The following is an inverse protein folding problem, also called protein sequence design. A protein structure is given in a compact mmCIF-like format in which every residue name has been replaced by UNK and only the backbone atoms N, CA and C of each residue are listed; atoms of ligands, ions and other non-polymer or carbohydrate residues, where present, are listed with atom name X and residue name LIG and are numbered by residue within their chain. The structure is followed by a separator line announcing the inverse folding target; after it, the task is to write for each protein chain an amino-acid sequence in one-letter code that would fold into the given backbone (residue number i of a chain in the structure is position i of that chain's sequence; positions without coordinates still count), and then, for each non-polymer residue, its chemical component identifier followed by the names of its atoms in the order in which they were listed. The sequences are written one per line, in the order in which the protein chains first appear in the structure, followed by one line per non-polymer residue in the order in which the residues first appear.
data_IF_566102396625
#
_entry.id   IF_566102396625
#
_cell.length_a   1.000
_cell.length_b   1.000
_cell.length_c   1.000
_cell.angle_alpha   90.00
_cell.angle_beta   90.00
_cell.angle_gamma   90.00
#
_symmetry.space_group_name_H-M   'P 1'
#
loop_
_entity.id
_entity.type
_entity.pdbx_description
1 polymer ?
#
# COMPACT_ATOMS: atom_id res chain seq x y z
N UNK A 1 -32.94 8.35 -15.20
CA UNK A 1 -31.80 8.93 -15.71
C UNK A 1 -30.43 8.81 -14.79
N UNK A 2 -31.12 9.13 -13.21
CA UNK A 2 -29.74 9.44 -12.23
C UNK A 2 -29.38 7.98 -12.09
N UNK A 3 -29.83 7.04 -12.68
CA UNK A 3 -29.16 5.13 -11.80
C UNK A 3 -27.83 4.66 -12.63
N UNK A 4 -27.74 5.17 -13.60
CA UNK A 4 -27.61 4.48 -15.03
C UNK A 4 -26.14 5.26 -14.78
N UNK A 5 -26.22 6.84 -15.29
CA UNK A 5 -24.86 7.60 -15.28
C UNK A 5 -23.72 7.31 -13.77
N UNK A 6 -24.51 6.61 -13.02
CA UNK A 6 -23.79 6.40 -11.35
C UNK A 6 -23.48 5.14 -11.48
N UNK A 7 -23.57 4.41 -12.43
CA UNK A 7 -23.34 2.70 -13.08
C UNK A 7 -22.00 3.22 -13.23
N UNK A 8 -22.24 3.81 -14.78
CA UNK A 8 -21.55 4.09 -15.54
C UNK A 8 -19.91 4.93 -15.30
N UNK A 9 -19.94 5.94 -14.19
CA UNK A 9 -19.03 6.27 -13.82
C UNK A 9 -18.10 5.30 -12.39
N UNK A 10 -19.22 4.52 -11.79
CA UNK A 10 -18.14 3.21 -11.12
C UNK A 10 -17.52 2.50 -12.00
N UNK A 11 -18.37 1.65 -13.27
CA UNK A 11 -18.03 0.73 -13.87
C UNK A 11 -16.25 1.35 -14.05
N UNK A 12 -16.21 2.83 -14.96
CA UNK A 12 -15.34 3.09 -15.40
C UNK A 12 -14.22 3.38 -14.24
N UNK A 13 -14.44 3.84 -13.06
CA UNK A 13 -13.59 4.00 -11.73
C UNK A 13 -12.63 2.53 -11.64
N UNK A 14 -13.57 1.66 -11.39
CA UNK A 14 -12.98 0.51 -11.60
C UNK A 14 -12.04 -0.15 -12.24
N UNK A 15 -12.78 -0.12 -13.68
CA UNK A 15 -11.50 -0.23 -14.51
C UNK A 15 -10.40 0.24 -14.78
N UNK A 16 -10.59 1.47 -14.26
CA UNK A 16 -9.19 2.42 -14.67
C UNK A 16 -8.12 2.20 -13.29
N UNK A 17 -8.84 1.45 -12.05
CA UNK A 17 -8.05 1.21 -10.93
C UNK A 17 -7.87 -0.18 -10.89
N UNK A 18 -8.35 -1.08 -11.49
CA UNK A 18 -8.51 -2.74 -10.94
C UNK A 18 -7.25 -2.89 -11.27
N UNK A 19 -6.06 -2.35 -12.24
CA UNK A 19 -4.38 -3.00 -12.92
C UNK A 19 -3.63 -2.61 -11.25
N UNK A 20 -4.25 -1.74 -11.20
CA UNK A 20 -3.24 -1.26 -9.73
C UNK A 20 -3.11 -1.55 -8.53
N UNK A 21 -3.42 -2.91 -8.86
CA UNK A 21 -3.15 -3.81 -7.26
C UNK A 21 -1.77 -4.33 -7.31
N UNK A 22 -0.95 -4.33 -8.64
CA UNK A 22 0.70 -4.40 -8.56
C UNK A 22 1.35 -3.58 -7.53
N UNK A 23 1.11 -1.86 -7.90
CA UNK A 23 1.29 -1.45 -6.41
C UNK A 23 1.06 -1.62 -5.06
N UNK A 24 -0.22 -2.20 -4.66
CA UNK A 24 -0.71 -2.40 -3.73
C UNK A 24 -0.02 -3.50 -2.85
N UNK A 25 0.73 -4.37 -3.64
CA UNK A 25 1.70 -5.48 -3.84
C UNK A 25 2.84 -5.11 -2.97
N UNK A 26 3.50 -3.75 -4.22
CA UNK A 26 5.15 -3.45 -3.86
C UNK A 26 4.64 -2.51 -2.58
N UNK A 27 3.84 -1.97 -2.51
CA UNK A 27 3.56 -0.85 -1.45
C UNK A 27 3.18 -1.04 -0.22
N UNK A 28 2.06 -2.19 0.58
CA UNK A 28 1.67 -2.42 1.85
C UNK A 28 2.41 -3.95 1.80
N UNK A 29 2.61 -4.52 1.09
CA UNK A 29 2.11 -6.31 1.20
C UNK A 29 3.45 -6.87 0.70
N UNK A 30 4.42 -6.37 0.08
CA UNK A 30 5.21 -6.62 -1.18
C UNK A 30 6.69 -7.96 -0.71
N UNK A 31 5.48 -8.98 -0.60
CA UNK A 31 7.02 -9.72 -0.64
C UNK A 31 8.12 -10.22 -2.02
N UNK A 32 8.13 -9.09 -2.67
CA UNK A 32 8.80 -8.26 -4.09
C UNK A 32 10.48 -8.58 -3.31
N UNK A 33 10.67 -7.72 -2.60
CA UNK A 33 11.87 -7.77 -1.42
C UNK A 33 12.19 -8.63 -0.71
N UNK A 34 11.56 -10.12 -1.06
CA UNK A 34 12.19 -11.03 -0.15
C UNK A 34 11.52 -12.77 -0.33
N UNK A 35 10.35 -12.12 -1.59
CA UNK A 35 10.19 -13.41 -2.22
C UNK A 35 9.38 -12.81 -3.35
N UNK A 36 9.79 -13.94 -4.70
CA UNK A 36 9.18 -13.87 -5.70
C UNK A 36 7.65 -13.95 -5.95
N UNK A 37 6.59 -13.44 -6.12
CA UNK A 37 5.10 -13.81 -5.77
C UNK A 37 4.65 -13.94 -7.07
N UNK A 38 5.02 -14.30 -7.92
CA UNK A 38 5.25 -14.22 -10.10
C UNK A 38 5.85 -15.42 -10.06
N UNK A 39 6.54 -15.99 -9.15
CA UNK A 39 7.64 -17.37 -9.32
C UNK A 39 6.77 -18.45 -9.74
N UNK A 40 7.28 -19.34 -10.48
CA UNK A 40 6.29 -20.62 -11.04
C UNK A 40 6.93 -21.74 -10.40
N UNK A 41 8.45 -21.86 -9.67
CA UNK A 41 8.67 -22.49 -8.88
C UNK A 41 7.27 -22.51 -7.48
N UNK A 42 7.49 -23.74 -7.26
CA UNK A 42 6.23 -24.61 -6.15
C UNK A 42 6.52 -24.47 -4.36
N UNK A 43 7.59 -24.23 -4.43
CA UNK A 43 8.34 -24.04 -3.40
C UNK A 43 8.07 -22.77 -3.13
N UNK A 44 8.53 -22.14 -3.88
CA UNK A 44 8.21 -20.10 -3.63
C UNK A 44 6.89 -19.91 -3.24
N UNK A 45 6.02 -20.50 -4.25
CA UNK A 45 4.28 -20.05 -4.23
C UNK A 45 3.99 -20.54 -2.82
N UNK A 46 4.08 -21.78 -2.41
CA UNK A 46 3.90 -22.37 -1.23
C UNK A 46 4.51 -20.90 0.07
N UNK A 47 5.31 -20.80 0.16
CA UNK A 47 6.43 -19.18 0.72
C UNK A 47 5.57 -18.38 0.70
N UNK A 48 4.55 -17.56 -0.43
CA UNK A 48 4.30 -16.83 -0.74
C UNK A 48 2.92 -16.92 0.09
N UNK A 49 2.19 -18.03 -0.22
CA UNK A 49 0.72 -18.29 0.93
C UNK A 49 1.01 -17.94 1.70
N UNK A 50 1.88 -18.66 2.21
CA UNK A 50 2.55 -18.30 4.11
C UNK A 50 2.24 -17.03 4.46
N UNK A 51 3.60 -16.32 3.66
CA UNK A 51 3.62 -15.12 3.68
C UNK A 51 2.51 -14.17 3.82
N UNK A 52 1.74 -13.93 3.27
CA UNK A 52 0.31 -13.54 2.99
C UNK A 52 -0.85 -13.67 3.69
N UNK A 53 -0.93 -14.89 4.22
CA UNK A 53 -1.39 -15.11 5.26
C UNK A 53 -1.14 -14.68 6.79
N UNK A 54 0.16 -14.66 6.85
CA UNK A 54 0.87 -13.67 8.07
C UNK A 54 0.32 -12.10 7.64
N UNK A 55 0.42 -12.02 6.45
CA UNK A 55 0.42 -10.60 6.49
C UNK A 55 -1.44 -9.97 6.52
N UNK A 56 -2.01 -11.01 6.03
CA UNK A 56 -3.51 -10.81 6.19
C UNK A 56 -3.95 -10.57 7.34
N UNK A 57 -3.55 -12.05 8.17
CA UNK A 57 -3.82 -11.55 9.52
C UNK A 57 -3.74 -10.90 10.59
N UNK A 58 -2.50 -9.75 10.31
CA UNK A 58 -2.61 -8.23 10.97
C UNK A 58 -3.05 -7.25 10.09
N UNK A 59 -3.44 -7.63 9.15
CA UNK A 59 -4.33 -6.25 8.08
C UNK A 59 -5.06 -5.33 9.05
N UNK A 60 -5.16 -4.26 9.06
CA UNK A 60 -6.60 -3.38 9.37
C UNK A 60 -6.83 -3.43 10.71
N UNK A 61 -6.07 -4.47 11.81
CA UNK A 61 -6.45 -4.60 13.05
C UNK A 61 -5.95 -3.48 14.26
N UNK A 62 -6.98 -2.76 14.89
CA UNK A 62 -6.99 -1.74 15.94
C UNK A 62 -5.22 -1.58 16.39
N UNK A 63 -4.96 -2.55 16.63
CA UNK A 63 -3.72 -3.16 16.90
C UNK A 63 -2.39 -2.53 16.04
N UNK A 64 -2.38 -2.55 14.64
CA UNK A 64 -1.01 -2.26 13.56
C UNK A 64 -1.55 -0.92 13.35
N UNK A 65 -2.70 -0.21 13.39
CA UNK A 65 -3.42 0.90 12.37
C UNK A 65 -2.92 1.20 10.99
N UNK A 66 -1.97 1.09 10.10
CA UNK A 66 -2.00 1.04 9.10
C UNK A 66 -1.61 -0.19 8.43
N UNK A 67 -1.93 -0.27 6.90
CA UNK A 67 -1.65 -1.66 6.49
C UNK A 67 -0.18 -1.29 6.02
N UNK A 68 0.26 -0.13 5.77
CA UNK A 68 2.23 0.17 5.96
C UNK A 68 2.72 -0.48 6.98
N UNK A 69 2.49 -0.15 8.28
CA UNK A 69 3.07 -0.86 9.69
C UNK A 69 3.05 -2.25 9.41
N UNK A 70 1.78 -2.94 9.03
CA UNK A 70 1.93 -4.35 8.74
C UNK A 70 3.50 -5.01 7.75
N UNK A 71 3.17 -4.80 6.62
CA UNK A 71 4.13 -4.55 5.68
C UNK A 71 5.42 -4.44 6.32
N UNK A 72 5.98 -3.28 7.00
CA UNK A 72 7.19 -2.47 7.70
C UNK A 72 7.81 -3.74 8.68
N UNK A 73 6.78 -4.31 9.91
CA UNK A 73 6.91 -5.07 10.46
C UNK A 73 7.16 -6.74 9.69
N UNK A 74 6.60 -7.14 9.03
CA UNK A 74 6.69 -8.31 8.71
C UNK A 74 8.03 -8.48 7.74
N UNK A 75 8.54 -7.44 6.97
CA UNK A 75 9.65 -7.33 5.90
C UNK A 75 11.00 -7.28 6.93
N UNK A 76 10.51 -6.47 8.26
CA UNK A 76 12.28 -6.53 9.34
C UNK A 76 11.78 -7.71 10.00
N UNK A 77 10.54 -8.55 10.22
CA UNK A 77 10.68 -9.74 10.91
C UNK A 77 11.60 -10.94 9.83
N UNK A 78 11.31 -10.82 8.24
CA UNK A 78 12.15 -11.72 7.88
C UNK A 78 13.27 -11.32 7.24
N UNK A 79 13.60 -10.08 7.19
CA UNK A 79 15.41 -9.68 7.45
C UNK A 79 15.81 -10.34 8.61
N UNK A 80 15.29 -10.42 10.17
CA UNK A 80 15.38 -11.05 11.00
C UNK A 80 16.01 -12.43 11.04
N UNK A 81 14.91 -12.96 10.59
CA UNK A 81 14.79 -14.75 11.00
C UNK A 81 14.60 -15.36 9.34
N UNK A 82 15.27 -14.92 8.25
CA UNK A 82 15.20 -15.40 6.82
C UNK A 82 13.59 -16.61 7.20
N UNK A 83 13.83 -17.40 6.12
CA UNK A 83 13.06 -18.40 6.16
C UNK A 83 12.74 -19.14 7.35
N UNK A 84 13.29 -19.04 8.85
CA UNK A 84 12.57 -19.42 9.86
C UNK A 84 11.59 -18.80 10.32
N UNK A 85 11.13 -17.49 10.02
CA UNK A 85 9.95 -16.66 9.84
C UNK A 85 8.37 -17.47 9.96
N UNK A 86 9.15 -18.39 8.99
CA UNK A 86 8.11 -19.39 9.06
C UNK A 86 7.42 -20.62 9.74
N UNK A 87 8.18 -20.88 10.78
CA UNK A 87 8.64 -22.24 11.88
C UNK A 87 8.31 -21.65 13.22
N UNK A 88 8.94 -20.37 13.50
CA UNK A 88 8.29 -19.61 14.65
C UNK A 88 6.61 -20.14 15.28
N UNK A 89 6.88 -21.01 16.22
CA UNK A 89 5.67 -20.95 16.85
C UNK A 89 5.47 -20.53 18.72
N UNK A 90 6.66 -19.74 18.81
CA UNK A 90 6.60 -19.80 20.29
C UNK A 90 6.59 -17.37 20.45
N UNK A 91 5.60 -17.09 21.02
CA UNK A 91 5.11 -15.69 20.69
C UNK A 91 6.46 -14.90 21.07
N UNK A 92 7.15 -15.36 22.38
CA UNK A 92 8.23 -14.62 22.71
C UNK A 92 9.58 -14.30 21.79
N UNK A 93 9.38 -15.56 20.84
CA UNK A 93 10.38 -14.70 19.35
C UNK A 93 10.25 -13.79 18.78
N UNK A 94 9.29 -13.65 18.23
CA UNK A 94 8.62 -12.48 17.63
C UNK A 94 8.74 -11.26 18.50
N UNK A 95 8.02 -11.46 19.87
CA UNK A 95 8.08 -9.89 20.83
C UNK A 95 9.42 -9.29 21.18
N UNK A 96 10.49 -10.20 21.12
CA UNK A 96 11.91 -9.39 21.31
C UNK A 96 12.36 -8.73 20.06
N UNK A 97 11.89 -9.38 19.01
CA UNK A 97 12.48 -8.25 17.46
C UNK A 97 11.33 -6.63 17.07
N UNK A 98 9.99 -7.08 17.28
CA UNK A 98 8.79 -6.06 17.46
C UNK A 98 9.07 -5.17 18.92
N UNK A 99 9.62 -5.50 19.73
CA UNK A 99 9.88 -4.61 20.29
C UNK A 99 11.26 -3.82 19.88
N UNK A 100 12.14 -3.99 19.27
CA UNK A 100 13.18 -3.62 18.70
C UNK A 100 12.77 -2.49 17.24
N UNK A 101 11.30 -2.93 16.74
CA UNK A 101 10.92 -2.35 15.72
C UNK A 101 10.32 -0.96 15.81
N UNK A 102 10.75 0.32 15.21
CA UNK A 102 10.60 1.66 15.89
C UNK A 102 9.66 1.69 14.71
N UNK A 103 8.35 2.14 15.17
CA UNK A 103 7.54 2.56 14.04
C UNK A 103 6.49 3.94 14.40
N UNK A 104 6.32 4.89 13.16
CA UNK A 104 5.71 5.99 13.70
C UNK A 104 4.79 5.48 14.22
N UNK A 105 4.24 6.33 15.57
CA UNK A 105 3.30 6.04 16.52
C UNK A 105 3.66 4.54 17.58
N UNK A 106 3.48 4.64 18.58
CA UNK A 106 3.49 4.08 19.26
C UNK A 106 2.54 2.31 18.91
N UNK A 107 2.95 0.98 18.79
CA UNK A 107 2.98 -0.45 18.58
C UNK A 107 1.17 -0.14 20.22
N UNK A 108 1.47 0.54 20.89
CA UNK A 108 0.96 -0.01 22.23
C UNK A 108 0.80 -1.20 22.59
N UNK A 109 -0.48 -2.07 22.90
CA UNK A 109 -0.98 -3.20 23.10
C UNK A 109 -0.26 -4.12 22.25
N UNK A 110 -0.24 -3.59 20.89
CA UNK A 110 0.35 -4.35 19.52
C UNK A 110 1.26 -5.02 19.69
N UNK A 111 2.24 -4.87 20.80
CA UNK A 111 3.77 -5.70 20.81
C UNK A 111 3.38 -6.46 21.56
N UNK A 112 2.35 -7.18 22.21
CA UNK A 112 1.92 -8.38 22.96
C UNK A 112 0.86 -9.45 22.09
N UNK A 113 0.43 -8.54 21.47
CA UNK A 113 -1.21 -9.54 20.64
C UNK A 113 -0.09 -9.74 19.22
N UNK A 114 0.76 -9.11 18.41
CA UNK A 114 0.92 -9.58 17.24
C UNK A 114 1.50 -10.97 17.51
N UNK A 115 2.47 -10.92 18.07
CA UNK A 115 3.60 -12.25 18.52
C UNK A 115 2.08 -13.49 18.65
N UNK A 116 1.31 -13.35 18.49
CA UNK A 116 0.22 -14.24 19.35
C UNK A 116 -0.13 -14.51 18.14
N UNK A 117 -0.76 -13.51 16.99
CA UNK A 117 -1.12 -13.94 15.81
C UNK A 117 -0.53 -14.64 14.92
N UNK A 118 0.87 -13.75 14.94
CA UNK A 118 1.79 -14.69 13.98
C UNK A 118 2.13 -16.04 14.11
N UNK A 119 2.42 -16.43 15.52
CA UNK A 119 2.47 -17.87 16.01
C UNK A 119 1.32 -18.75 16.00
N UNK A 120 0.26 -18.35 15.82
CA UNK A 120 -1.04 -18.99 15.71
C UNK A 120 -1.18 -19.11 14.04
N UNK A 121 -0.90 -18.50 13.50
CA UNK A 121 -1.08 -18.54 11.55
C UNK A 121 0.10 -19.62 11.43
N UNK A 122 1.56 -19.59 11.81
CA UNK A 122 2.34 -20.56 11.95
C UNK A 122 2.03 -22.19 12.68
N UNK A 123 1.36 -22.00 13.60
CA UNK A 123 1.00 -22.94 14.06
C UNK A 123 0.04 -23.91 13.71
N UNK A 124 -1.14 -23.06 12.44
CA UNK A 124 -2.15 -23.72 11.92
C UNK A 124 -1.58 -23.80 10.35
N UNK A 125 -0.69 -23.66 9.86
CA UNK A 125 0.14 -23.63 8.28
C UNK A 125 0.72 -25.08 9.09
N UNK A 126 1.39 -25.65 10.21
CA UNK A 126 2.43 -26.43 10.91
C UNK A 126 1.36 -27.50 11.22
N UNK A 127 0.69 -27.80 11.55
CA UNK A 127 -0.20 -29.01 11.89
C UNK A 127 -1.43 -28.52 11.01
N UNK A 128 -2.42 -28.20 11.07
CA UNK A 128 -3.50 -28.07 10.05
C UNK A 128 -3.50 -28.17 8.47
N UNK A 129 -2.65 -27.64 7.86
CA UNK A 129 -2.25 -27.66 6.34
C UNK A 129 -0.78 -28.00 5.74
N UNK A 130 -0.16 -28.74 6.99
CA UNK A 130 0.77 -29.83 6.71
C UNK A 130 1.75 -28.88 5.95
N UNK A 131 1.66 -27.42 6.28
CA UNK A 131 2.86 -26.59 5.94
C UNK A 131 2.68 -26.54 4.18
N UNK A 132 1.74 -26.46 3.74
CA UNK A 132 1.27 -26.23 2.16
C UNK A 132 -0.32 -26.16 2.11
N UNK A 133 -0.39 -24.76 2.08
CA UNK A 133 -1.79 -23.63 2.23
C UNK A 133 -2.27 -24.58 0.74
N UNK A 134 -1.52 -24.15 -0.26
CA UNK A 134 -2.02 -24.64 -1.65
C UNK A 134 -2.94 -26.29 -1.74
N UNK A 135 -2.07 -27.48 -1.20
CA UNK A 135 -2.74 -28.80 -1.51
C UNK A 135 -3.77 -28.62 -0.37
N UNK A 136 -3.67 -27.54 1.06
CA UNK A 136 -5.15 -27.52 2.19
C UNK A 136 -5.98 -26.87 1.43
N UNK A 137 -6.23 -25.70 0.49
CA UNK A 137 -7.44 -24.88 -0.32
C UNK A 137 -7.69 -26.47 -0.62
N UNK A 138 -7.22 -27.14 -1.66
CA UNK A 138 -7.97 -28.33 -2.81
C UNK A 138 -8.38 -29.47 -1.55
N UNK A 139 -8.56 -29.25 -0.30
CA UNK A 139 -9.85 -29.92 0.58
C UNK A 139 -11.22 -28.77 0.71
N UNK A 140 -11.35 -27.65 0.29
CA UNK A 140 -12.98 -27.03 -0.03
C UNK A 140 -13.17 -27.08 -1.40
N UNK A 141 -14.53 -27.29 -1.35
CA UNK A 141 -14.94 -27.61 -2.45
C UNK A 141 -15.53 -25.31 -2.97
N UNK A 142 -15.60 -24.86 -1.84
CA UNK A 142 -16.25 -23.75 -1.64
C UNK A 142 -15.26 -22.89 -1.17
N UNK A 143 -15.19 -21.73 -1.52
CA UNK A 143 -14.36 -20.34 -0.94
C UNK A 143 -14.73 -20.09 0.32
N UNK A 144 -15.81 -19.84 0.20
CA UNK A 144 -16.56 -19.68 2.16
C UNK A 144 -16.12 -20.89 2.99
N UNK A 145 -16.27 -21.85 2.68
CA UNK A 145 -15.79 -23.03 4.02
C UNK A 145 -14.65 -22.68 4.23
N UNK A 146 -13.33 -22.63 3.34
CA UNK A 146 -12.00 -22.07 3.51
C UNK A 146 -12.12 -21.17 4.20
N UNK A 147 -12.74 -20.05 4.42
CA UNK A 147 -12.41 -18.94 4.89
C UNK A 147 -12.88 -19.02 6.35
N UNK A 148 -14.07 -20.11 6.33
CA UNK A 148 -14.98 -20.34 7.37
C UNK A 148 -13.61 -20.94 8.65
N UNK A 149 -12.83 -21.38 7.46
CA UNK A 149 -12.28 -22.62 8.41
C UNK A 149 -10.77 -22.14 8.99
N UNK A 150 -10.01 -21.01 8.29
CA UNK A 150 -9.26 -19.72 8.64
C UNK A 150 -9.70 -19.23 9.64
N UNK A 151 -11.53 -19.04 9.58
CA UNK A 151 -11.47 -17.54 10.67
C UNK A 151 -11.51 -18.68 12.05
N UNK A 152 -12.38 -20.08 12.16
CA UNK A 152 -12.18 -21.07 13.10
C UNK A 152 -11.19 -21.39 13.53
N UNK A 153 -10.04 -21.13 13.08
CA UNK A 153 -8.76 -21.69 13.22
C UNK A 153 -7.69 -20.72 13.59
N UNK A 154 -7.45 -19.99 13.49
CA UNK A 154 -6.40 -18.85 13.17
C UNK A 154 -7.17 -17.51 14.46
N UNK A 155 -6.78 -17.26 15.23
CA UNK A 155 -6.79 -16.52 16.32
C UNK A 155 -6.99 -15.01 15.59
N UNK A 156 -8.13 -14.02 16.20
CA UNK A 156 -8.20 -12.77 15.42
C UNK A 156 -8.69 -12.68 13.79
N UNK A 157 -8.53 -13.58 12.82
CA UNK A 157 -8.69 -13.92 11.10
C UNK A 157 -10.52 -13.45 11.66
N UNK A 158 -10.89 -13.37 12.13
CA UNK A 158 -12.43 -13.17 12.27
C UNK A 158 -12.79 -12.08 13.22
N UNK A 159 -11.75 -11.35 13.53
CA UNK A 159 -11.84 -9.87 14.46
C UNK A 159 -11.66 -8.87 13.82
N UNK A 160 -12.86 -7.93 14.08
CA UNK A 160 -13.24 -6.57 14.05
C UNK A 160 -13.02 -6.39 12.37
N UNK A 161 -13.30 -5.12 11.80
CA UNK A 161 -13.83 -4.79 10.73
C UNK A 161 -13.41 -4.96 8.96
N UNK A 162 -12.05 -6.08 9.21
CA UNK A 162 -11.73 -6.15 8.11
C UNK A 162 -11.56 -7.59 8.00
N UNK A 163 -12.22 -8.09 6.18
CA UNK A 163 -12.81 -9.73 5.94
C UNK A 163 -11.25 -10.33 6.03
N UNK A 164 -9.97 -10.24 6.49
CA UNK A 164 -8.83 -10.84 6.72
C UNK A 164 -8.75 -11.83 5.46
N UNK A 165 -9.67 -12.90 5.72
CA UNK A 165 -9.45 -13.88 5.52
C UNK A 165 -10.39 -14.25 4.11
N UNK A 166 -11.30 -12.93 3.82
CA UNK A 166 -11.68 -12.78 2.04
C UNK A 166 -10.73 -11.83 1.38
N UNK A 167 -9.49 -10.77 2.32
CA UNK A 167 -8.81 -10.22 1.47
C UNK A 167 -7.34 -11.30 1.35
N UNK A 168 -7.34 -12.35 2.02
CA UNK A 168 -6.44 -13.20 1.79
C UNK A 168 -6.68 -14.07 0.97
N UNK A 169 -7.61 -14.48 0.52
CA UNK A 169 -8.51 -15.75 -0.38
C UNK A 169 -8.33 -14.23 -1.58
N UNK A 170 -8.78 -13.38 -2.03
CA UNK A 170 -9.13 -12.99 -3.05
C UNK A 170 -7.42 -12.65 -3.80
N UNK A 171 -6.23 -12.49 -2.98
CA UNK A 171 -5.15 -12.31 -3.28
C UNK A 171 -4.68 -13.61 -4.13
N UNK A 172 -4.99 -14.63 -3.15
CA UNK A 172 -4.98 -16.01 -3.89
C UNK A 172 -5.08 -16.58 -5.08
N UNK A 173 -6.76 -16.33 -5.13
CA UNK A 173 -7.39 -17.15 -6.06
C UNK A 173 -7.53 -16.00 -7.33
N UNK A 174 -7.36 -14.63 -7.24
CA UNK A 174 -7.63 -13.31 -8.95
C UNK A 174 -6.46 -13.87 -9.43
N UNK A 175 -6.60 -13.94 -10.71
CA UNK A 175 -5.82 -13.62 -11.95
C UNK A 175 -5.10 -12.70 -11.44
N UNK A 176 -3.96 -12.17 -12.29
CA UNK A 176 -3.48 -10.90 -12.48
C UNK A 176 -3.95 -9.79 -12.45
N UNK A 177 -3.82 -8.55 -11.19
CA UNK A 177 -2.64 -8.38 -10.95
C UNK A 177 -2.40 -9.23 -9.65
N UNK A 178 -3.91 -9.94 -8.76
CA UNK A 178 -3.37 -10.74 -7.80
C UNK A 178 -2.72 -11.95 -8.47
N UNK A 179 -2.68 -13.07 -7.45
CA UNK A 179 -1.51 -14.07 -7.72
C UNK A 179 -1.93 -15.38 -8.53
N UNK A 180 -2.95 -15.51 -8.13
CA UNK A 180 -3.37 -16.99 -8.89
C UNK A 180 -2.79 -18.70 -8.58
N UNK A 181 -2.60 -18.19 -6.91
CA UNK A 181 -1.88 -19.36 -6.16
C UNK A 181 -2.88 -20.29 -6.05
N UNK A 182 -4.70 -20.31 -5.84
CA UNK A 182 -5.30 -21.52 -5.59
C UNK A 182 -5.91 -21.29 -6.92
N UNK A 183 -5.59 -22.44 -7.68
CA UNK A 183 -6.56 -22.62 -8.94
C UNK A 183 -7.69 -23.60 -8.92
N UNK A 184 -7.79 -24.20 -7.83
CA UNK A 184 -8.92 -24.87 -7.83
C UNK A 184 -10.57 -23.73 -7.23
N UNK A 185 -10.49 -22.91 -6.67
CA UNK A 185 -11.35 -21.63 -6.63
C UNK A 185 -11.46 -20.97 -8.08
N UNK A 186 -13.06 -20.41 -8.27
CA UNK A 186 -13.24 -18.94 -9.05
C UNK A 186 -13.32 -18.07 -8.47
N UNK A 187 -12.56 -16.69 -9.05
CA UNK A 187 -12.76 -15.75 -8.76
C UNK A 187 -14.15 -15.10 -8.24
N UNK A 188 -15.37 -15.73 -9.64
CA UNK A 188 -16.73 -16.03 -9.62
C UNK A 188 -17.39 -15.95 -8.31
N UNK A 189 -16.90 -16.88 -7.57
CA UNK A 189 -17.57 -16.98 -6.08
C UNK A 189 -16.72 -16.92 -4.82
N UNK A 190 -15.74 -15.44 -5.04
CA UNK A 190 -15.36 -14.84 -3.88
C UNK A 190 -15.99 -13.16 -3.36
N UNK A 191 -16.03 -13.72 -2.52
CA UNK A 191 -16.91 -12.42 -1.35
C UNK A 191 -15.90 -11.04 -1.65
N UNK A 192 -17.00 -9.79 -1.80
CA UNK A 192 -16.02 -8.29 -1.77
C UNK A 192 -15.88 -8.14 -0.38
N UNK A 193 -14.33 -8.06 0.11
CA UNK A 193 -14.38 -7.65 1.60
C UNK A 193 -15.00 -6.82 2.26
N UNK A 194 -14.99 -7.23 3.43
CA UNK A 194 -16.04 -5.75 4.15
C UNK A 194 -15.23 -5.18 4.68
N UNK A 195 -13.88 -4.01 4.27
CA UNK A 195 -13.21 -3.01 5.51
C UNK A 195 -14.40 -1.75 5.14
N UNK A 196 -13.79 -0.93 6.42
CA UNK A 196 -14.36 0.32 6.14
C UNK A 196 -14.38 1.12 5.25
N UNK A 197 -13.58 1.07 4.62
CA UNK A 197 -13.67 2.08 3.54
C UNK A 197 -14.49 1.21 2.47
N UNK A 198 -14.92 0.02 2.21
CA UNK A 198 -15.72 -0.05 1.08
C UNK A 198 -17.22 0.04 1.83
N UNK A 199 -17.13 -0.15 2.90
CA UNK A 199 -18.80 0.23 3.41
C UNK A 199 -19.05 1.45 3.26
N UNK A 200 -17.58 2.59 3.09
CA UNK A 200 -18.13 4.03 3.19
C UNK A 200 -18.74 4.05 2.13
N UNK A 201 -17.99 3.24 0.56
CA UNK A 201 -18.84 3.51 -0.56
C UNK A 201 -20.00 2.63 -0.58
N UNK A 202 -20.32 1.36 -0.05
CA UNK A 202 -21.35 0.73 0.16
C UNK A 202 -22.86 1.90 0.87
N UNK A 203 -22.44 2.86 1.62
CA UNK A 203 -23.78 3.25 2.60
C UNK A 203 -23.84 4.44 1.38
N UNK A 204 -22.80 4.81 1.23
CA UNK A 204 -22.88 6.12 -0.44
C UNK A 204 -23.98 5.81 -1.50
N UNK A 205 -23.89 4.37 -1.78
CA UNK A 205 -24.88 3.77 -2.89
C UNK A 205 -26.01 3.21 -2.59
N UNK A 206 -26.20 3.27 -0.84
CA UNK A 206 -27.31 3.01 -0.10
C UNK A 206 -27.46 1.26 -0.11
N UNK A 207 -26.45 0.69 -0.34
CA UNK A 207 -26.80 -0.81 -0.01
C UNK A 207 -26.43 -1.09 1.57
N UNK A 208 -26.28 -0.59 2.50
CA UNK A 208 -26.23 -0.49 3.66
C UNK A 208 -26.71 0.94 4.26
N UNK A 209 -27.30 0.80 5.67
CA UNK A 209 -27.71 2.08 6.02
C UNK A 209 -26.69 3.05 6.52
N UNK A 210 -25.58 2.30 7.25
CA UNK A 210 -24.53 3.28 7.55
C UNK A 210 -23.33 2.65 8.20
N UNK A 211 -22.31 3.19 8.45
CA UNK A 211 -20.99 2.43 8.69
C UNK A 211 -20.82 2.95 10.50
N UNK A 212 -21.83 2.46 11.21
CA UNK A 212 -21.99 2.13 12.48
C UNK A 212 -21.21 1.24 13.30
N UNK A 213 -20.68 1.12 14.39
CA UNK A 213 -20.63 -0.19 16.04
C UNK A 213 -21.37 -1.54 15.61
N UNK A 214 -22.34 -1.00 15.35
CA UNK A 214 -23.26 -2.74 14.81
C UNK A 214 -23.30 -2.84 13.80
N UNK A 215 -23.03 -2.30 12.80
CA UNK A 215 -22.05 -3.05 11.16
C UNK A 215 -21.43 -4.23 11.31
N UNK A 216 -20.59 -4.47 12.44
CA UNK A 216 -19.76 -4.97 12.53
C UNK A 216 -20.10 -6.01 13.89
N UNK A 217 -21.02 -6.07 13.97
CA UNK A 217 -21.32 -7.91 14.66
C UNK A 217 -21.48 -9.09 13.50
N UNK A 218 -21.35 -10.17 13.68
CA UNK A 218 -21.26 -11.13 12.83
C UNK A 218 -22.36 -11.39 11.94
N UNK A 219 -23.43 -11.43 12.03
CA UNK A 219 -24.63 -11.54 11.06
C UNK A 219 -24.92 -9.78 10.09
N UNK A 220 -24.87 -8.66 10.66
CA UNK A 220 -24.77 -7.29 9.93
C UNK A 220 -23.89 -7.21 9.11
N UNK A 221 -22.47 -7.85 9.54
CA UNK A 221 -21.46 -7.87 8.79
C UNK A 221 -21.46 -8.63 7.49
N UNK A 222 -21.87 -9.91 7.62
CA UNK A 222 -22.29 -11.30 6.75
C UNK A 222 -23.36 -10.26 5.52
N UNK A 223 -24.70 -10.04 6.18
CA UNK A 223 -25.34 -8.97 4.93
C UNK A 223 -25.13 -8.14 4.38
N UNK A 224 -23.94 -7.16 4.95
CA UNK A 224 -23.61 -6.27 4.55
C UNK A 224 -22.40 -6.46 3.15
N UNK A 225 -21.67 -8.20 3.66
CA UNK A 225 -20.88 -8.39 2.84
C UNK A 225 -21.75 -9.31 1.37
N UNK A 226 -22.89 -9.63 1.62
CA UNK A 226 -23.66 -10.05 0.58
C UNK A 226 -24.60 -9.05 -0.08
N UNK A 227 -24.71 -7.77 0.43
CA UNK A 227 -25.20 -7.28 -0.63
C UNK A 227 -23.95 -6.17 -1.25
N UNK A 228 -23.10 -6.02 -0.78
CA UNK A 228 -22.51 -5.49 -1.95
C UNK A 228 -21.79 -6.70 -2.40
N UNK A 229 -21.67 -7.81 -2.66
CA UNK A 229 -20.68 -9.14 -3.52
C UNK A 229 -21.84 -9.07 -4.25
N UNK A 230 -23.97 -8.89 -3.99
CA UNK A 230 -24.44 -8.78 -5.24
C UNK A 230 -24.63 -7.90 -5.89
N UNK A 231 -24.11 -6.72 -5.63
CA UNK A 231 -23.99 -5.64 -6.29
C UNK A 231 -22.53 -5.42 -7.25
N UNK A 232 -21.43 -5.99 -6.76
CA UNK A 232 -20.38 -6.17 -7.91
C UNK A 232 -20.54 -7.26 -8.40
N UNK A 233 -20.81 -8.40 -8.49
CA UNK A 233 -21.74 -9.42 -9.10
C UNK A 233 -21.86 -8.99 -10.67
N UNK A 234 -23.45 -8.04 -10.49
CA UNK A 234 -23.76 -7.04 -11.10
C UNK A 234 -22.89 -6.41 -12.32
N UNK A 235 -22.08 -5.87 -11.63
CA UNK A 235 -20.92 -5.13 -13.05
C UNK A 235 -19.93 -5.79 -13.08
N UNK A 236 -19.67 -6.74 -12.64
CA UNK A 236 -18.28 -7.73 -12.73
C UNK A 236 -18.82 -9.40 -12.27
N UNK A 237 -19.68 -10.03 -13.01
CA UNK A 237 -20.21 -11.15 -13.23
C UNK A 237 -19.42 -12.46 -12.69
N UNK A 238 -17.92 -11.71 -13.45
CA UNK A 238 -16.99 -12.95 -13.66
C UNK A 238 -16.37 -12.94 -12.48
N UNK A 239 -15.80 -11.92 -11.45
CA UNK A 239 -14.77 -11.34 -11.11
C UNK A 239 -15.49 -10.22 -9.81
N UNK A 240 -15.91 -10.50 -8.94
CA UNK A 240 -16.83 -9.50 -8.27
C UNK A 240 -15.64 -8.44 -6.88
N UNK A 241 -15.02 -9.25 -6.86
CA UNK A 241 -14.12 -8.67 -5.95
C UNK A 241 -12.67 -7.97 -6.72
N UNK A 242 -12.91 -7.68 -8.32
CA UNK A 242 -12.28 -6.67 -9.06
C UNK A 242 -13.04 -5.36 -7.94
N UNK A 243 -14.00 -4.97 -7.65
CA UNK A 243 -14.32 -3.63 -6.62
C UNK A 243 -13.57 -3.73 -5.40
N UNK A 244 -13.12 -4.56 -4.96
CA UNK A 244 -12.69 -4.56 -3.64
C UNK A 244 -11.07 -3.47 -3.12
N UNK A 245 -10.65 -3.51 -4.39
CA UNK A 245 -9.36 -2.30 -4.37
C UNK A 245 -10.01 -0.74 -4.51
N UNK A 246 -10.42 -0.51 -5.63
CA UNK A 246 -11.03 0.66 -6.33
C UNK A 246 -11.53 0.60 -5.09
N UNK A 247 -12.94 0.38 -4.79
CA UNK A 247 -13.52 0.84 -3.53
C UNK A 247 -12.84 1.31 -2.12
N UNK A 248 -11.73 -0.14 -1.64
CA UNK A 248 -10.91 0.99 -0.75
C UNK A 248 -10.15 2.41 -1.17
N UNK A 249 -10.07 2.66 -2.50
CA UNK A 249 -9.23 3.97 -2.42
C UNK A 249 -10.25 5.25 -2.37
N UNK A 250 -11.74 4.88 -3.16
CA UNK A 250 -12.67 5.71 -3.07
C UNK A 250 -13.09 5.79 -1.50
N UNK A 251 -13.39 4.20 -1.24
CA UNK A 251 -13.48 4.71 0.66
C UNK A 251 -13.02 5.74 1.48
N UNK A 252 -11.84 5.44 1.63
CA UNK A 252 -10.49 6.43 2.06
C UNK A 252 -10.92 8.26 1.55
N UNK A 253 -11.05 7.81 0.24
CA UNK A 253 -11.85 9.52 -0.05
C UNK A 253 -12.73 10.44 0.88
N UNK A 254 -14.02 9.39 0.92
CA UNK A 254 -14.99 9.28 1.18
C UNK A 254 -14.87 9.42 2.85
N UNK A 255 -14.13 9.04 3.48
CA UNK A 255 -13.85 8.82 4.91
C UNK A 255 -13.82 11.02 5.42
N UNK A 256 -14.93 10.92 6.26
CA UNK A 256 -14.94 12.33 6.70
C UNK A 256 -15.60 13.08 5.76
N UNK A 257 -16.89 12.65 4.76
CA UNK A 257 -17.43 13.30 4.18
C UNK A 257 -18.90 12.70 4.25
N UNK A 258 -19.96 13.42 3.69
CA UNK A 258 -21.29 12.96 3.95
C UNK A 258 -21.58 11.66 2.88
N UNK A 259 -21.96 10.59 3.54
CA UNK A 259 -21.83 9.21 2.66
C UNK A 259 -23.37 9.40 2.05
N UNK A 260 -23.20 9.61 0.60
CA UNK A 260 -24.64 9.94 0.04
C UNK A 260 -24.15 9.71 -1.35
N UNK A 261 -25.44 9.68 -2.53
CA UNK A 261 -25.16 9.25 -4.13
C UNK A 261 -24.59 10.61 -4.33
N UNK A 262 -24.69 11.35 -4.27
CA UNK A 262 -24.57 12.87 -4.74
C UNK A 262 -22.40 13.20 -4.12
N UNK A 263 -22.13 12.52 -3.00
CA UNK A 263 -20.89 13.08 -2.85
C UNK A 263 -20.36 12.18 -3.75
N UNK A 264 -20.86 10.63 -3.52
CA UNK A 264 -20.33 9.73 -4.29
C UNK A 264 -20.03 10.24 -6.11
N UNK A 265 -20.95 10.58 -6.39
CA UNK A 265 -20.93 10.94 -7.83
C UNK A 265 -19.49 12.13 -7.79
N UNK A 266 -19.64 13.12 -7.49
CA UNK A 266 -19.00 14.17 -7.26
C UNK A 266 -17.27 13.79 -7.04
N UNK A 267 -16.89 12.63 -6.35
CA UNK A 267 -16.21 11.80 -6.34
C UNK A 267 -15.68 11.59 -7.51
N UNK A 268 -16.13 10.15 -7.87
CA UNK A 268 -16.38 9.61 -9.08
C UNK A 268 -15.96 10.38 -10.36
N UNK A 269 -16.58 11.47 -10.39
CA UNK A 269 -16.17 12.79 -11.42
C UNK A 269 -14.71 13.30 -11.53
N UNK A 270 -14.47 13.36 -9.98
CA UNK A 270 -13.15 14.31 -9.93
C UNK A 270 -12.10 12.96 -10.16
N UNK A 271 -12.64 12.03 -9.75
CA UNK A 271 -11.34 10.96 -10.67
C UNK A 271 -10.92 10.75 -11.65
N UNK A 272 -12.16 10.55 -12.29
CA UNK A 272 -12.02 10.93 -13.93
C UNK A 272 -11.38 11.88 -14.32
N UNK A 273 -12.01 13.64 -14.17
CA UNK A 273 -11.11 14.14 -14.57
C UNK A 273 -9.80 14.10 -14.51
N UNK A 274 -9.31 13.91 -12.95
CA UNK A 274 -8.14 13.70 -13.02
C UNK A 274 -6.82 12.82 -13.50
N UNK A 275 -7.85 11.21 -14.00
CA UNK A 275 -7.29 10.11 -14.76
C UNK A 275 -7.19 11.02 -15.80
N UNK A 276 -8.27 11.34 -17.00
CA UNK A 276 -8.24 12.38 -18.37
C UNK A 276 -6.75 13.41 -17.99
N UNK A 277 -6.35 14.02 -17.13
CA UNK A 277 -5.32 14.90 -17.44
C UNK A 277 -3.53 14.27 -16.83
N UNK A 278 -3.89 13.37 -15.78
CA UNK A 278 -2.47 12.84 -15.82
C UNK A 278 -2.25 11.18 -16.74
N UNK A 279 -2.86 10.66 -17.13
CA UNK A 279 -3.01 8.96 -17.31
C UNK A 279 -2.97 8.25 -16.27
N UNK A 280 -2.57 8.93 -14.87
CA UNK A 280 -2.40 8.11 -13.43
C UNK A 280 -3.67 8.40 -12.43
N UNK A 281 -4.81 8.19 -12.53
CA UNK A 281 -5.66 8.31 -11.41
C UNK A 281 -5.21 7.86 -10.33
N UNK A 282 -4.29 6.67 -10.04
CA UNK A 282 -3.79 5.75 -8.95
C UNK A 282 -2.26 6.69 -8.27
N UNK A 283 -1.36 6.85 -9.01
CA UNK A 283 -0.27 7.79 -8.91
C UNK A 283 -1.04 9.05 -8.09
N UNK A 284 -2.11 9.79 -8.46
CA UNK A 284 -2.36 10.88 -8.12
C UNK A 284 -2.85 10.79 -6.36
N UNK A 285 -3.29 9.25 -6.26
CA UNK A 285 -4.27 8.68 -5.06
C UNK A 285 -3.53 8.21 -4.05
N UNK A 286 -2.31 7.38 -4.16
CA UNK A 286 -1.83 7.48 -3.48
C UNK A 286 -0.72 8.33 -3.09
N UNK A 287 -0.27 9.13 -3.96
CA UNK A 287 0.65 10.16 -3.49
C UNK A 287 -0.38 11.28 -2.43
N UNK A 288 -1.59 11.41 -2.35
CA UNK A 288 -2.48 12.12 -1.55
C UNK A 288 -2.08 11.19 -0.42
N UNK A 289 -2.24 10.58 0.28
CA UNK A 289 -2.05 9.70 0.85
C UNK A 289 -1.26 8.92 1.80
N UNK A 290 -0.08 9.29 1.48
CA UNK A 290 0.97 8.10 1.92
C UNK A 290 2.20 9.43 2.46
N UNK A 291 2.45 10.51 1.95
CA UNK A 291 3.13 11.58 2.88
C UNK A 291 3.34 11.73 4.04
N UNK A 292 4.77 11.10 4.29
CA UNK A 292 5.18 10.48 5.89
C UNK A 292 5.50 12.46 6.58
N UNK A 293 5.43 13.11 5.71
CA UNK A 293 5.91 14.81 6.12
C UNK A 293 4.52 15.36 5.81
N UNK A 294 4.60 16.59 6.40
CA UNK A 294 4.07 17.99 5.60
C UNK A 294 4.71 18.71 4.52
N UNK A 295 6.12 18.43 4.44
CA UNK A 295 6.66 18.85 3.29
C UNK A 295 6.94 18.32 2.27
N UNK A 296 6.62 16.71 2.45
CA UNK A 296 6.56 15.77 0.92
C UNK A 296 4.85 16.04 0.41
N UNK A 297 4.00 16.08 1.57
CA UNK A 297 2.92 16.40 1.10
C UNK A 297 2.31 17.83 0.30
N UNK A 298 3.39 19.13 0.69
CA UNK A 298 3.82 20.24 0.06
C UNK A 298 4.33 20.14 -1.56
N UNK A 299 5.52 19.33 -1.42
CA UNK A 299 5.95 18.88 -2.74
C UNK A 299 5.11 18.17 -4.18
N UNK A 300 4.30 17.59 -3.40
CA UNK A 300 3.19 16.66 -4.37
C UNK A 300 2.50 17.37 -4.61
N UNK A 301 1.56 17.78 -3.73
CA UNK A 301 0.82 19.08 -3.92
C UNK A 301 1.15 19.87 -4.99
N UNK A 302 2.44 20.73 -5.57
CA UNK A 302 2.79 21.61 -6.18
C UNK A 302 3.08 20.85 -7.41
N UNK A 303 3.67 19.74 -7.26
CA UNK A 303 4.32 19.22 -8.79
C UNK A 303 2.57 18.61 -9.24
N UNK A 304 1.78 18.24 -8.84
CA UNK A 304 0.46 18.04 -9.13
C UNK A 304 -0.04 18.91 -9.99
N UNK A 305 -0.14 20.49 -9.73
CA UNK A 305 -0.69 21.40 -9.73
C UNK A 305 0.03 21.81 -10.90
N UNK A 306 1.40 21.51 -11.14
CA UNK A 306 2.01 22.04 -11.92
C UNK A 306 2.06 20.80 -13.40
N UNK A 307 1.08 19.83 -12.99
CA UNK A 307 1.49 19.06 -13.92
C UNK A 307 2.29 17.97 -14.15
N UNK A 308 3.40 17.98 -13.65
CA UNK A 308 4.79 17.55 -13.51
C UNK A 308 4.14 16.15 -12.77
N UNK A 309 4.56 15.21 -13.63
CA UNK A 309 4.19 13.38 -13.29
C UNK A 309 5.71 13.16 -12.22
N UNK A 310 5.05 12.08 -11.65
CA UNK A 310 6.13 11.73 -10.73
C UNK A 310 5.74 10.55 -9.78
N UNK A 311 6.52 9.34 -9.47
CA UNK A 311 6.18 8.35 -8.67
C UNK A 311 6.87 8.91 -7.17
N UNK A 312 5.84 8.48 -6.26
CA UNK A 312 6.33 8.93 -4.78
C UNK A 312 6.91 7.12 -4.30
N UNK A 313 8.07 7.03 -3.60
CA UNK A 313 8.96 6.12 -3.63
C UNK A 313 9.10 4.88 -4.33
N UNK A 314 8.91 5.00 -5.71
CA UNK A 314 9.00 4.14 -6.21
C UNK A 314 9.95 3.03 -6.34
N UNK A 315 10.55 3.36 -6.31
CA UNK A 315 12.16 2.64 -6.73
C UNK A 315 13.10 2.30 -5.20
N UNK A 316 13.12 0.80 -5.19
CA UNK A 316 14.09 0.86 -4.01
C UNK A 316 15.77 0.90 -4.76
N UNK A 317 16.27 1.43 -4.42
CA UNK A 317 18.32 0.95 -4.99
C UNK A 317 19.04 0.76 -3.83
N UNK A 318 19.83 -0.66 -4.39
CA UNK A 318 20.25 -1.45 -3.19
C UNK A 318 22.10 -0.27 -3.22
N UNK A 319 22.60 -0.06 -2.05
CA UNK A 319 23.60 0.45 -1.78
C UNK A 319 24.46 -0.13 -0.70
N UNK A 320 25.60 -0.10 -0.68
CA UNK A 320 26.31 -1.00 -0.05
C UNK A 320 25.65 -0.62 1.90
N UNK A 321 25.70 -2.07 2.35
CA UNK A 321 25.09 -2.07 3.71
C UNK A 321 23.96 -1.11 3.58
N UNK A 322 23.05 -0.63 2.91
CA UNK A 322 21.60 -0.33 2.71
C UNK A 322 21.07 -0.25 1.79
N UNK A 323 19.65 0.39 2.05
CA UNK A 323 18.89 0.26 0.59
C UNK A 323 18.12 2.24 0.70
N UNK A 324 18.27 2.65 -0.47
CA UNK A 324 17.69 4.02 -0.48
C UNK A 324 16.63 3.99 -1.67
N UNK A 325 15.20 4.14 -0.63
CA UNK A 325 14.02 4.56 -1.56
C UNK A 325 13.67 6.31 -1.37
N UNK A 326 13.95 6.70 -2.87
CA UNK A 326 13.91 8.31 -3.08
C UNK A 326 12.20 8.84 -2.64
N UNK A 327 12.08 10.18 -2.00
CA UNK A 327 10.59 10.10 -1.94
C UNK A 327 10.00 10.69 -3.35
N UNK A 328 10.64 11.13 -4.23
CA UNK A 328 9.92 11.82 -5.48
C UNK A 328 11.64 11.12 -6.68
N UNK A 329 10.64 10.56 -7.93
CA UNK A 329 11.31 10.30 -9.41
C UNK A 329 10.28 11.38 -9.86
N UNK A 330 10.67 12.46 -10.83
CA UNK A 330 9.88 12.22 -11.53
C UNK A 330 9.96 12.08 -13.08
N UNK A 331 9.21 12.20 -13.72
CA UNK A 331 9.07 11.84 -15.22
C UNK A 331 9.29 13.26 -15.90
N UNK A 332 10.66 13.32 -15.93
CA UNK A 332 11.60 14.81 -16.40
C UNK A 332 12.95 14.07 -15.91
N UNK A 333 13.79 15.32 -17.10
CA UNK A 333 14.82 15.13 -16.77
C UNK A 333 15.72 16.29 -17.24
N UNK A 334 17.16 16.30 -16.34
CA UNK A 334 17.77 17.07 -16.65
C UNK A 334 19.25 16.83 -16.90
N UNK A 335 19.73 17.10 -18.08
CA UNK A 335 20.80 16.63 -18.72
C UNK A 335 20.74 15.13 -18.97
N UNK A 336 19.50 14.97 -19.38
CA UNK A 336 19.66 13.38 -19.53
C UNK A 336 18.90 12.57 -18.65
N UNK A 337 19.28 13.07 -17.30
CA UNK A 337 19.11 12.42 -15.84
C UNK A 337 18.20 13.01 -15.34
N UNK A 338 17.04 11.53 -14.69
CA UNK A 338 16.00 11.30 -14.25
C UNK A 338 16.00 12.64 -12.85
N UNK A 339 15.07 13.56 -12.62
CA UNK A 339 15.28 13.75 -10.97
C UNK A 339 14.49 12.93 -9.94
N UNK A 340 15.25 13.22 -9.14
CA UNK A 340 14.86 13.36 -7.44
C UNK A 340 14.97 14.13 -6.65
N UNK A 341 13.81 14.15 -6.03
CA UNK A 341 13.53 15.13 -5.00
C UNK A 341 13.71 14.65 -3.76
N UNK A 342 14.12 15.12 -2.61
CA UNK A 342 14.07 14.80 -1.52
C UNK A 342 13.33 15.88 -0.30
N UNK A 343 12.20 15.95 0.13
CA UNK A 343 12.16 17.30 1.22
C UNK A 343 12.24 16.70 2.24
N UNK A 344 13.25 17.76 2.88
CA UNK A 344 13.63 17.01 4.38
C UNK A 344 13.60 18.27 5.54
N UNK A 345 12.87 18.05 6.72
CA UNK A 345 12.57 19.32 7.64
C UNK A 345 14.37 19.22 8.18
N UNK A 346 14.67 17.95 8.35
CA UNK A 346 16.09 17.93 9.31
C UNK A 346 17.09 16.74 8.53
N UNK A 347 18.41 17.18 8.44
CA UNK A 347 19.18 16.43 7.83
C UNK A 347 20.09 15.92 8.62
N UNK A 348 20.19 14.36 8.53
CA UNK A 348 21.54 13.76 9.59
C UNK A 348 22.74 13.35 8.62
N UNK A 349 23.94 13.32 9.23
CA UNK A 349 24.81 12.84 8.49
C UNK A 349 24.68 11.45 8.16
N UNK A 350 23.84 10.40 8.39
CA UNK A 350 23.85 9.48 8.39
C UNK A 350 22.67 9.61 6.85
N UNK A 351 22.41 10.45 6.63
CA UNK A 351 21.31 10.82 5.21
C UNK A 351 22.09 10.86 4.33
N UNK A 352 22.99 12.31 5.07
CA UNK A 352 24.28 12.62 3.60
C UNK A 352 25.32 12.22 3.12
N UNK A 353 25.51 10.39 4.22
CA UNK A 353 26.48 9.67 3.29
C UNK A 353 25.27 8.67 2.85
N UNK A 354 24.21 8.43 2.86
CA UNK A 354 23.47 7.84 2.27
C UNK A 354 23.13 8.17 0.64
N UNK A 355 22.74 9.51 0.32
CA UNK A 355 22.83 10.38 -0.79
C UNK A 355 23.76 10.75 -1.38
N UNK A 356 25.21 10.78 -0.72
CA UNK A 356 26.81 10.66 -1.55
C UNK A 356 26.92 9.37 -2.07
N UNK A 357 26.84 7.96 -1.41
CA UNK A 357 26.48 6.58 -1.97
C UNK A 357 25.60 6.34 -3.24
N UNK A 358 23.76 6.84 -3.21
CA UNK A 358 23.54 7.00 -4.19
C UNK A 358 23.88 7.86 -5.37
N UNK A 359 24.54 8.91 -4.94
CA UNK A 359 25.23 9.93 -6.18
C UNK A 359 25.75 9.21 -7.11
N UNK A 360 27.21 8.30 -6.21
CA UNK A 360 28.13 7.83 -6.45
C UNK A 360 27.94 6.37 -7.31
N UNK A 361 26.97 5.89 -7.20
CA UNK A 361 26.26 4.61 -7.83
C UNK A 361 25.60 5.12 -8.87
N UNK A 362 24.64 5.78 -8.59
CA UNK A 362 23.17 6.00 -9.71
C UNK A 362 23.48 7.84 -10.17
N UNK A 363 24.30 8.28 -9.91
CA UNK A 363 24.17 9.92 -10.40
C UNK A 363 24.93 10.19 -12.10
N UNK A 364 24.96 8.78 -12.66
CA UNK A 364 24.90 9.15 -14.12
C UNK A 364 23.50 9.47 -14.58
N UNK A 365 22.46 8.35 -14.23
CA UNK A 365 20.84 8.25 -14.28
C UNK A 365 20.73 9.14 -13.66
N UNK A 366 20.64 9.17 -12.48
CA UNK A 366 19.57 10.42 -11.74
C UNK A 366 19.92 11.85 -10.99
N UNK A 367 19.36 12.56 -11.49
CA UNK A 367 19.97 14.52 -10.93
C UNK A 367 19.22 14.70 -9.16
N UNK A 368 19.99 14.27 -8.51
CA UNK A 368 18.99 14.49 -7.22
C UNK A 368 19.31 15.70 -6.36
N UNK A 369 17.82 16.12 -6.17
CA UNK A 369 17.74 17.49 -5.18
C UNK A 369 17.17 17.54 -4.05
N UNK A 370 17.53 18.17 -3.01
CA UNK A 370 17.04 18.29 -1.79
C UNK A 370 16.93 19.51 -1.38
N UNK A 371 15.28 19.14 -0.86
CA UNK A 371 14.51 20.37 0.03
C UNK A 371 14.57 20.80 1.07
N UNK A 372 15.39 21.88 1.56
CA UNK A 372 15.52 21.89 2.74
C UNK A 372 15.07 23.06 3.72
N UNK A 373 14.95 22.95 4.75
CA UNK A 373 14.12 24.61 5.58
C UNK A 373 15.89 25.10 5.20
N UNK A 374 15.20 26.88 4.73
CA UNK A 374 16.18 27.30 3.96
C UNK A 374 17.63 28.37 5.05
N UNK A 375 16.77 28.22 6.50
CA UNK A 375 17.57 28.69 7.68
C UNK A 375 18.36 27.65 7.71
N UNK A 376 17.95 26.52 7.29
CA UNK A 376 18.78 25.36 7.79
C UNK A 376 20.32 25.08 6.82
N UNK A 377 20.15 25.28 5.88
CA UNK A 377 20.95 25.33 4.31
C UNK A 377 22.47 25.76 4.62
N UNK A 378 22.38 27.42 5.33
CA UNK A 378 24.33 27.53 5.98
C UNK A 378 24.74 26.73 7.39
N UNK A 379 23.61 25.88 8.15
CA UNK A 379 23.77 25.25 9.20
C UNK A 379 24.46 23.87 8.63
N UNK A 380 23.78 23.79 7.71
CA UNK A 380 24.58 22.28 6.82
C UNK A 380 25.66 22.14 6.35
N UNK A 381 25.98 23.12 5.44
CA UNK A 381 27.32 23.43 4.94
C UNK A 381 28.26 24.07 5.82
N UNK A 382 28.08 24.99 6.68
CA UNK A 382 28.93 24.98 8.02
C UNK A 382 29.21 23.43 8.84
N UNK A 383 28.55 22.58 9.17
CA UNK A 383 28.80 21.38 9.34
C UNK A 383 29.52 20.24 8.65
N UNK A 384 30.06 20.45 7.72
CA UNK A 384 29.97 19.59 6.41
C UNK A 384 29.38 17.93 6.25
N UNK A 385 27.76 18.66 6.57
CA UNK A 385 27.04 17.81 6.47
C UNK A 385 26.66 17.51 4.99
N UNK A 386 26.30 19.25 4.46
CA UNK A 386 26.14 19.30 2.99
C UNK A 386 27.02 19.61 2.03
N UNK A 387 27.33 18.47 1.36
CA UNK A 387 28.74 19.16 0.59
C UNK A 387 28.51 18.43 -0.48
N UNK A 388 29.54 18.57 -1.41
CA UNK A 388 29.16 18.67 -3.37
C UNK A 388 29.12 17.18 -3.75
N UNK A 389 29.25 16.39 -2.87
CA UNK A 389 29.43 14.74 -3.04
C UNK A 389 27.75 14.15 -2.94
N UNK A 390 27.34 15.18 -1.75
CA UNK A 390 25.51 14.77 -1.29
C UNK A 390 24.98 14.72 -2.29
N UNK A 391 24.46 15.71 -3.10
CA UNK A 391 23.43 15.92 -4.12
C UNK A 391 24.07 17.03 -5.12
N UNK A 392 23.00 17.16 -6.11
CA UNK A 392 23.18 17.68 -7.64
C UNK A 392 23.02 19.48 -7.18
N UNK A 393 21.98 19.50 -6.44
CA UNK A 393 21.66 20.87 -5.97
C UNK A 393 20.72 20.73 -4.58
N UNK A 394 20.74 21.97 -4.33
CA UNK A 394 19.75 22.38 -2.66
C UNK A 394 18.76 23.37 -3.02
N UNK A 395 17.65 23.25 -2.52
CA UNK A 395 16.42 24.63 -2.81
C UNK A 395 15.78 24.58 -1.62
N UNK A 396 15.36 25.54 -1.21
CA UNK A 396 14.62 26.25 -0.15
C UNK A 396 13.40 25.25 -0.35
N UNK A 397 12.41 24.70 0.82
CA UNK A 397 11.35 23.79 0.47
C UNK A 397 10.49 25.11 -0.03
N UNK A 398 10.53 26.34 0.82
CA UNK A 398 9.86 27.21 0.55
C UNK A 398 9.38 27.84 -0.72
N UNK A 399 10.58 27.49 -1.51
CA UNK A 399 10.64 28.24 -2.99
C UNK A 399 10.48 26.89 -3.86
N UNK A 400 9.69 26.04 -3.20
CA UNK A 400 9.49 24.41 -3.92
C UNK A 400 8.70 24.78 -5.51
N UNK A 401 7.63 25.52 -5.36
CA UNK A 401 6.84 26.38 -6.29
C UNK A 401 7.91 27.03 -7.99
N UNK A 402 8.75 27.87 -7.51
CA UNK A 402 9.63 28.02 -8.40
C UNK A 402 10.40 26.83 -9.28
N UNK A 403 11.13 26.07 -8.42
CA UNK A 403 11.79 24.96 -8.75
C UNK A 403 10.92 24.06 -9.90
N UNK A 404 9.36 23.99 -9.16
CA UNK A 404 8.92 23.20 -10.21
C UNK A 404 8.12 24.33 -11.25
N UNK A 405 8.19 25.16 -11.61
CA UNK A 405 8.33 25.98 -12.69
C UNK A 405 9.23 25.85 -13.56
N UNK A 406 10.62 26.32 -12.80
CA UNK A 406 12.02 25.82 -13.79
C UNK A 406 11.97 24.37 -14.44
N UNK A 407 11.53 23.64 -13.58
CA UNK A 407 11.39 21.74 -13.83
C UNK A 407 10.18 21.75 -15.63
N UNK A 408 9.21 22.31 -15.37
CA UNK A 408 7.93 22.49 -16.10
C UNK A 408 8.20 22.93 -17.68
N UNK A 409 9.39 24.09 -17.70
CA UNK A 409 9.44 24.85 -18.25
C UNK A 409 10.67 24.48 -19.34
N UNK A 410 11.33 23.50 -18.63
CA UNK A 410 13.26 23.23 -19.23
C UNK A 410 14.42 24.57 -19.12
N UNK A 411 13.74 25.37 -18.34
CA UNK A 411 14.63 26.25 -18.19
C UNK A 411 15.88 25.90 -17.30
N UNK A 412 16.64 24.93 -17.19
CA UNK A 412 17.42 24.11 -16.43
C UNK A 412 18.63 24.85 -16.58
N UNK A 413 18.71 25.43 -17.97
CA UNK A 413 20.61 26.26 -18.75
C UNK A 413 20.53 27.18 -18.13
N UNK A 414 20.19 27.76 -17.50
CA UNK A 414 19.69 29.52 -17.69
C UNK A 414 20.58 30.05 -16.45
N UNK A 415 20.78 29.34 -15.63
CA UNK A 415 21.31 30.24 -13.92
C UNK A 415 22.29 29.50 -13.37
N UNK A 416 23.95 29.29 -13.43
CA UNK A 416 25.07 29.43 -12.84
C UNK A 416 24.88 30.89 -12.67
N UNK A 417 24.51 31.18 -11.54
CA UNK A 417 25.51 32.52 -10.63
C UNK A 417 25.66 31.95 -8.64
#
# INVERSE_FOLDING_TARGET
MGTDELLSLIINFVNMNSDVVDVQWDRRMSPRLLLNPYSENYEEKKRVAHYLLLASSILEDEVVGFPENARMLLIRLHKAFGNRLFEITKPHLFQEKIIMCKFYGSLGRSKEIIPEILTGVNKFVKNKAEKNLIEYSVKFSKPKDFVEDLNQNIERMNASYADKAWVYLRWMVRPHPDLRIFDNFSPENLYVPLTENNANVATSLGLINSVTPSLWKINNATEARDRITRFALRLFPTDPSKVDYPFFLLGRWLKKKALNKNTLKDALRFFESVHKVTGQTHAYYESMSRYKSGWEKKTARILSRMKIPFGYEPINFPLPGDNYIPDFILDRSINGKKIVLEPHYEMTRKQARKYSLFKQIYGHDFFLILLLKNDLIPFYHKRNILTDDVCDEVWPIEFVHLLAERIRTGNYNQVKT
#
